data_IF_089418526440
#
_entry.id   IF_089418526440
#
_cell.length_a   1.000
_cell.length_b   1.000
_cell.length_c   1.000
_cell.angle_alpha   90.00
_cell.angle_beta   90.00
_cell.angle_gamma   90.00
#
_symmetry.space_group_name_H-M   'P 1'
#
loop_
_entity.id
_entity.type
_entity.pdbx_description
1 polymer ?
#
# COMPACT_ATOMS: atom_id res chain seq x y z
N UNK A 1 -16.56 2.20 13.23
CA UNK A 1 -16.45 2.55 11.87
C UNK A 1 -16.34 1.55 10.80
N UNK A 2 -17.06 1.36 9.72
CA UNK A 2 -16.22 0.72 8.56
C UNK A 2 -15.03 -0.06 8.54
N UNK A 3 -14.72 -0.74 8.42
CA UNK A 3 -13.14 -1.27 7.87
C UNK A 3 -12.91 -0.91 6.38
N UNK A 4 -12.12 0.32 5.74
CA UNK A 4 -11.61 0.51 4.48
C UNK A 4 -10.43 -0.43 4.63
N UNK A 5 -10.81 -0.85 3.49
CA UNK A 5 -9.43 -1.74 2.88
C UNK A 5 -8.99 -0.85 1.47
N UNK A 6 -7.82 -0.81 1.50
CA UNK A 6 -6.87 -0.14 0.33
C UNK A 6 -6.21 -1.47 -0.21
N UNK A 7 -5.86 -1.12 -1.80
CA UNK A 7 -5.33 -2.38 -2.36
C UNK A 7 -4.13 -1.41 -3.21
N UNK A 8 -2.95 -1.68 -2.91
CA UNK A 8 -1.72 -1.04 -3.90
C UNK A 8 -1.37 -1.52 -5.10
N UNK A 9 -0.89 -1.07 -5.72
CA UNK A 9 -0.57 -1.86 -7.08
C UNK A 9 0.24 -1.15 -7.82
N UNK A 10 1.80 -1.95 -8.33
CA UNK A 10 2.74 -1.26 -8.57
C UNK A 10 3.01 -2.08 -10.33
N UNK A 11 3.45 -1.48 -11.06
CA UNK A 11 3.98 -2.83 -12.40
C UNK A 11 2.96 -2.96 -12.49
N UNK A 12 1.37 -3.22 -12.70
CA UNK A 12 0.47 -4.11 -12.51
C UNK A 12 0.74 -5.36 -11.75
N UNK A 13 1.14 -5.37 -11.12
CA UNK A 13 1.50 -6.57 -9.93
C UNK A 13 0.97 -5.52 -8.31
N UNK A 14 0.34 -6.42 -7.60
CA UNK A 14 -0.49 -6.18 -6.26
C UNK A 14 0.78 -6.37 -5.18
N UNK A 15 0.85 -5.27 -4.60
CA UNK A 15 2.08 -5.14 -3.63
C UNK A 15 1.55 -4.87 -2.18
N UNK A 16 0.87 -4.87 -1.82
CA UNK A 16 0.16 -4.43 -0.45
C UNK A 16 -1.63 -4.22 -0.43
N UNK A 17 -1.58 -4.99 0.70
CA UNK A 17 -3.17 -5.04 0.87
C UNK A 17 -4.13 -4.78 2.26
N UNK A 18 -4.51 -3.39 2.61
CA UNK A 18 -4.42 -3.61 4.15
C UNK A 18 -5.33 -2.45 4.50
N UNK A 19 -5.73 -2.22 5.80
CA UNK A 19 -5.97 -0.55 6.51
C UNK A 19 -5.22 0.34 6.13
N UNK A 20 -5.55 1.52 6.11
CA UNK A 20 -4.53 2.67 5.86
C UNK A 20 -3.17 2.78 7.13
N UNK A 21 -3.62 2.82 7.93
CA UNK A 21 -2.30 2.40 8.53
C UNK A 21 -1.32 1.39 8.14
N UNK A 22 -2.29 0.01 8.07
CA UNK A 22 -1.10 -0.53 7.21
C UNK A 22 -0.46 -0.37 6.09
N UNK A 23 -0.99 0.05 5.16
CA UNK A 23 -0.71 0.43 4.07
C UNK A 23 0.77 1.21 4.36
N UNK A 24 0.41 2.48 5.04
CA UNK A 24 1.30 3.73 4.91
C UNK A 24 2.83 2.99 6.02
N UNK A 25 2.67 1.67 6.96
CA UNK A 25 3.67 1.30 7.63
C UNK A 25 4.13 0.68 6.34
N UNK A 26 4.10 0.21 5.48
CA UNK A 26 4.37 -1.10 4.55
C UNK A 26 5.70 -0.36 3.65
N UNK A 27 6.75 -1.34 3.68
CA UNK A 27 8.33 -0.65 3.20
C UNK A 27 8.43 -0.49 1.55
N UNK A 28 7.47 -1.42 0.98
CA UNK A 28 7.43 -1.67 -0.43
C UNK A 28 6.53 -0.80 -1.54
N UNK A 29 5.79 0.00 -0.28
CA UNK A 29 4.60 0.86 -0.71
C UNK A 29 5.36 2.33 -0.53
N UNK A 30 6.03 2.59 0.67
CA UNK A 30 7.44 3.51 0.76
C UNK A 30 8.08 3.55 -0.52
N UNK A 31 8.61 2.67 -0.79
CA UNK A 31 10.13 2.41 -1.51
C UNK A 31 9.12 3.02 -2.92
N UNK A 32 7.94 2.52 -3.38
CA UNK A 32 7.01 2.55 -4.84
C UNK A 32 7.03 4.66 -4.96
N UNK A 33 6.44 4.92 -3.90
CA UNK A 33 6.10 6.28 -3.69
C UNK A 33 7.81 7.37 -3.42
N UNK A 34 8.61 7.38 -2.67
CA UNK A 34 9.61 7.45 -2.59
C UNK A 34 10.75 8.26 -4.01
N UNK A 35 10.47 7.05 -4.92
CA UNK A 35 10.92 6.46 -5.90
C UNK A 35 12.51 5.84 -5.39
N UNK A 36 13.74 5.40 -6.40
CA UNK A 36 14.90 6.29 -6.94
C UNK A 36 15.16 7.31 -7.69
#
# INVERSE_FOLDING_TARGET
>A
GLSRRITVMDKGSIIAEGTPEEIEANPDVQRVYLGQ
#
